data_IF_258470522618
#
_entry.id   IF_258470522618
#
_cell.length_a   1.000
_cell.length_b   1.000
_cell.length_c   1.000
_cell.angle_alpha   90.00
_cell.angle_beta   90.00
_cell.angle_gamma   90.00
#
_symmetry.space_group_name_H-M   'P 1'
#
loop_
_entity.id
_entity.type
_entity.pdbx_description
1 polymer ?
#
# COMPACT_ATOMS: atom_id res chain seq x y z
N UNK A 1 -3.10 -3.99 -29.70
CA UNK A 1 -4.38 -3.44 -28.59
C UNK A 1 -3.35 -3.23 -27.65
N UNK A 2 -1.81 -2.09 -27.77
CA UNK A 2 -1.13 -1.89 -27.01
C UNK A 2 -0.71 -0.76 -26.38
N UNK A 3 -1.26 0.24 -26.78
CA UNK A 3 -0.89 1.72 -26.55
C UNK A 3 -1.89 2.53 -25.40
N UNK A 4 -3.35 2.08 -25.50
CA UNK A 4 -4.38 2.31 -24.72
C UNK A 4 -4.10 1.78 -23.45
N UNK A 5 -3.78 0.63 -23.26
CA UNK A 5 -3.43 -0.12 -22.27
C UNK A 5 -2.46 0.45 -21.81
N UNK A 6 -1.22 0.24 -21.81
CA UNK A 6 -0.17 1.30 -21.14
C UNK A 6 -0.41 2.55 -20.86
N UNK A 7 -1.56 3.07 -21.23
CA UNK A 7 -1.93 4.81 -20.89
C UNK A 7 -2.41 4.30 -19.80
N UNK A 8 -3.81 3.45 -19.25
CA UNK A 8 -3.92 3.19 -18.22
C UNK A 8 -3.16 2.94 -17.20
N UNK A 9 -2.39 1.74 -17.52
CA UNK A 9 -1.76 1.36 -16.70
C UNK A 9 -0.62 3.06 -16.38
N UNK A 10 -0.07 3.73 -16.60
CA UNK A 10 0.28 5.22 -16.32
C UNK A 10 -0.46 5.78 -15.57
N UNK A 11 -1.99 5.85 -15.76
CA UNK A 11 -2.68 6.60 -14.48
C UNK A 11 -2.56 6.30 -13.62
N UNK A 12 -2.92 4.61 -13.48
CA UNK A 12 -3.28 3.78 -12.07
C UNK A 12 -2.00 3.84 -11.77
N UNK A 13 -0.81 4.30 -12.02
CA UNK A 13 0.35 4.03 -11.22
C UNK A 13 0.65 5.15 -10.64
N UNK A 14 0.40 6.05 -11.46
CA UNK A 14 0.53 7.92 -10.56
C UNK A 14 -0.60 8.10 -9.76
N UNK A 15 -1.58 7.84 -9.88
CA UNK A 15 -2.56 7.55 -9.12
C UNK A 15 -2.30 7.14 -7.55
N UNK A 16 -2.17 5.69 -8.29
CA UNK A 16 -1.74 4.81 -6.59
C UNK A 16 -0.55 5.50 -5.62
N UNK A 17 0.64 6.33 -6.34
CA UNK A 17 2.13 6.24 -6.10
C UNK A 17 1.98 8.07 -5.40
N UNK A 18 1.02 9.02 -6.28
CA UNK A 18 0.71 10.37 -5.65
C UNK A 18 -0.47 9.88 -4.37
N UNK A 19 -1.63 8.76 -4.32
CA UNK A 19 -1.73 8.88 -3.36
C UNK A 19 -1.40 8.20 -2.28
N UNK A 20 -0.23 7.51 -2.44
CA UNK A 20 0.18 6.89 -1.28
C UNK A 20 1.43 7.79 -0.69
N UNK A 21 1.56 9.04 -1.62
CA UNK A 21 2.30 10.27 -0.88
C UNK A 21 1.52 11.17 0.15
N UNK A 22 -0.30 10.75 -0.42
CA UNK A 22 -1.05 12.26 0.32
C UNK A 22 -1.03 11.06 1.57
N UNK A 23 -1.52 10.15 1.61
CA UNK A 23 -1.86 9.69 2.68
C UNK A 23 -0.55 9.20 3.88
N UNK A 24 0.64 9.32 3.19
CA UNK A 24 2.17 9.22 4.17
C UNK A 24 2.16 10.67 4.44
N UNK A 25 1.56 11.47 3.78
CA UNK A 25 1.89 13.06 4.44
C UNK A 25 0.72 13.32 5.00
N UNK A 26 -0.65 12.75 4.81
CA UNK A 26 -1.59 12.88 6.18
C UNK A 26 -1.19 12.08 7.41
N UNK A 27 -0.49 11.31 7.20
CA UNK A 27 -0.10 10.58 8.69
C UNK A 27 1.12 11.30 9.32
N UNK A 28 1.66 12.49 9.05
CA UNK A 28 2.89 12.98 9.16
C UNK A 28 4.42 11.99 8.73
N UNK A 29 4.24 11.39 7.99
CA UNK A 29 5.57 10.88 7.64
C UNK A 29 5.80 11.32 5.96
N UNK A 30 7.47 11.50 5.71
CA UNK A 30 7.85 11.89 4.66
C UNK A 30 8.48 10.74 3.32
N UNK A 31 7.72 9.78 3.84
CA UNK A 31 8.30 8.41 3.20
C UNK A 31 6.96 7.32 2.94
N UNK A 32 6.46 7.60 1.97
CA UNK A 32 5.23 6.26 1.95
C UNK A 32 6.31 4.67 2.32
N UNK A 33 5.37 4.09 2.88
CA UNK A 33 5.41 2.55 3.40
C UNK A 33 4.05 1.78 2.94
N UNK A 34 3.94 0.57 3.15
CA UNK A 34 3.27 -0.57 2.11
C UNK A 34 1.13 -0.16 2.48
N UNK A 35 1.45 0.53 3.74
CA UNK A 35 0.26 0.95 4.00
C UNK A 35 -0.47 2.54 3.15
N UNK A 36 0.45 2.94 3.15
CA UNK A 36 -0.08 3.75 2.48
C UNK A 36 -0.05 3.63 1.05
N UNK A 37 0.48 2.82 0.21
CA UNK A 37 0.36 1.86 -0.97
C UNK A 37 -1.72 1.11 -0.79
N UNK A 38 -1.30 0.47 0.45
CA UNK A 38 -2.79 -0.38 0.48
C UNK A 38 -3.98 0.86 0.62
N UNK A 39 -3.76 1.72 1.01
CA UNK A 39 -4.86 3.34 1.71
C UNK A 39 -5.28 3.56 0.05
N UNK A 40 -3.55 4.34 -0.60
CA UNK A 40 -3.89 4.57 -1.89
C UNK A 40 -4.85 3.81 -3.10
N UNK A 41 -4.71 2.41 -2.94
CA UNK A 41 -5.10 1.34 -3.83
C UNK A 41 -6.74 0.84 -3.65
N UNK A 42 -7.11 1.77 -2.36
CA UNK A 42 -8.75 1.59 -1.97
C UNK A 42 -9.02 2.68 -2.94
N UNK A 43 -8.55 4.38 -3.16
CA UNK A 43 -9.14 5.41 -4.04
C UNK A 43 -8.99 4.92 -5.43
N UNK A 44 -8.55 3.87 -5.67
CA UNK A 44 -8.27 3.79 -7.38
C UNK A 44 -9.77 3.72 -7.93
N UNK A 45 -9.72 4.27 -9.43
CA UNK A 45 -11.49 3.92 -10.06
C UNK A 45 -11.69 2.84 -10.43
N UNK A 46 -10.35 1.66 -10.10
CA UNK A 46 -10.75 0.36 -10.77
C UNK A 46 -11.93 -0.53 -10.16
N UNK A 47 -12.19 0.52 -8.34
CA UNK A 47 -12.61 -0.37 -7.30
C UNK A 47 -12.44 -1.65 -6.53
N UNK A 48 -11.45 -2.48 -7.58
CA UNK A 48 -11.24 -4.09 -6.85
C UNK A 48 -10.00 -4.12 -5.05
N UNK A 49 -9.73 -3.23 -4.87
CA UNK A 49 -9.07 -3.28 -3.39
C UNK A 49 -9.96 -2.74 -2.99
N UNK A 50 -10.81 -1.96 -2.94
CA UNK A 50 -12.22 -1.77 -1.92
C UNK A 50 -12.95 -2.68 -1.86
N UNK A 51 -13.66 -3.11 -3.27
CA UNK A 51 -14.43 -4.36 -2.75
C UNK A 51 -13.85 -5.66 -2.27
N UNK A 52 -12.47 -5.91 -2.35
CA UNK A 52 -12.00 -7.23 -1.77
C UNK A 52 -11.80 -6.69 -0.14
N UNK A 53 -11.41 -5.68 0.23
CA UNK A 53 -11.39 -5.45 1.85
C UNK A 53 -12.89 -5.47 2.12
N UNK A 54 -13.98 -4.77 1.78
CA UNK A 54 -15.50 -4.79 1.72
C UNK A 54 -16.04 -6.27 2.31
N UNK A 55 -15.46 -7.44 1.43
CA UNK A 55 -16.03 -8.86 1.53
C UNK A 55 -15.30 -9.45 2.25
N UNK A 56 -13.89 -8.93 3.47
CA UNK A 56 -13.70 -9.14 4.57
C UNK A 56 -14.14 -8.29 5.61
N UNK A 57 -15.20 -7.36 5.60
CA UNK A 57 -15.73 -6.48 6.71
C UNK A 57 -14.80 -5.26 7.20
N UNK A 58 -13.74 -4.73 5.80
CA UNK A 58 -13.32 -3.50 5.94
C UNK A 58 -13.61 -2.36 5.14
N UNK A 59 -13.94 -1.39 5.75
CA UNK A 59 -14.28 -0.47 4.65
C UNK A 59 -12.61 0.52 4.83
N UNK A 60 -13.12 1.81 3.84
CA UNK A 60 -11.65 2.18 4.00
C UNK A 60 -11.15 3.12 4.82
N UNK A 61 -11.88 3.73 5.23
CA UNK A 61 -11.84 4.71 7.14
C UNK A 61 -11.37 4.11 7.99
N UNK A 62 -12.11 2.45 8.41
CA UNK A 62 -11.56 1.80 9.43
C UNK A 62 -10.21 1.31 8.98
N UNK A 63 -9.63 1.18 8.04
CA UNK A 63 -8.38 0.47 7.20
C UNK A 63 -7.22 2.04 7.84
N UNK A 64 -7.87 3.17 7.49
CA UNK A 64 -6.76 4.24 7.79
C UNK A 64 -6.74 4.66 9.08
N UNK A 65 -8.04 4.57 10.01
CA UNK A 65 -7.80 4.20 11.68
C UNK A 65 -6.79 3.34 11.87
N UNK A 66 -6.74 2.07 11.70
CA UNK A 66 -5.92 1.11 11.95
C UNK A 66 -4.40 1.25 11.48
N UNK A 67 -4.39 1.90 10.26
CA UNK A 67 -3.02 2.42 9.95
C UNK A 67 -1.90 3.28 10.88
N UNK A 68 -3.13 4.15 10.76
CA UNK A 68 -2.79 5.52 12.11
C UNK A 68 -2.14 4.74 13.48
N UNK A 69 -3.47 3.84 14.36
CA UNK A 69 -3.20 3.17 15.37
C UNK A 69 -1.80 2.42 15.32
N UNK A 70 -1.52 1.41 14.59
CA UNK A 70 -0.56 0.80 13.87
C UNK A 70 1.23 1.42 14.27
N UNK A 71 0.98 2.50 13.48
CA UNK A 71 2.09 3.74 13.33
C UNK A 71 2.37 4.08 14.34
N UNK A 72 1.55 4.36 15.33
CA UNK A 72 1.96 5.26 16.92
C UNK A 72 2.26 4.31 17.29
N UNK A 73 1.41 2.96 17.45
CA UNK A 73 2.34 1.52 18.68
C UNK A 73 3.48 1.62 18.22
N UNK A 74 3.60 1.48 16.98
CA UNK A 74 5.60 1.43 16.54
C UNK A 74 6.39 2.48 16.52
N UNK A 75 6.09 3.67 16.87
CA UNK A 75 6.84 4.56 17.65
C UNK A 75 6.99 4.45 19.08
N UNK A 76 5.40 3.84 19.73
CA UNK A 76 5.35 4.05 21.14
C UNK A 76 6.27 2.48 21.79
N UNK A 77 6.51 1.74 21.05
CA UNK A 77 7.34 0.47 20.70
C UNK A 77 9.02 0.49 21.09
N UNK A 78 9.56 1.57 20.11
CA UNK A 78 10.90 1.90 20.45
C UNK A 78 11.66 3.00 21.35
N UNK A 79 10.14 3.19 22.07
CA UNK A 79 10.51 4.33 23.22
C UNK A 79 11.09 5.77 22.72
N UNK A 80 10.71 6.55 21.48
CA UNK A 80 11.05 7.72 20.97
C UNK A 80 9.75 8.85 21.13
N UNK A 81 9.70 9.66 22.06
CA UNK A 81 8.76 10.75 21.97
C UNK A 81 9.26 11.45 20.48
N UNK A 82 8.77 11.27 19.53
CA UNK A 82 9.35 12.53 18.31
C UNK A 82 10.07 13.09 18.14
N UNK A 83 10.92 12.05 18.36
CA UNK A 83 12.56 12.76 17.97
C UNK A 83 13.23 11.92 16.47
N UNK A 84 12.83 12.93 15.89
CA UNK A 84 13.37 12.64 14.06
C UNK A 84 14.61 11.32 14.02
N UNK A 85 14.33 10.29 13.53
CA UNK A 85 15.21 9.35 13.57
C UNK A 85 16.24 10.00 12.31
N UNK A 86 17.55 9.66 12.32
CA UNK A 86 18.77 10.12 11.99
C UNK A 86 18.92 9.27 10.73
N UNK A 87 20.16 9.97 9.44
CA UNK A 87 19.56 9.87 8.28
C UNK A 87 20.10 8.45 7.75
N UNK A 88 19.35 7.45 7.34
CA UNK A 88 20.05 6.77 6.46
C UNK A 88 20.82 7.18 5.40
N UNK A 89 21.78 7.21 4.97
CA UNK A 89 22.97 7.32 4.57
C UNK A 89 22.54 7.94 2.67
N UNK A 90 22.77 9.03 2.15
CA UNK A 90 22.58 9.88 1.13
C UNK A 90 23.14 9.18 -0.16
N UNK A 91 22.67 8.18 -0.64
CA UNK A 91 22.97 7.93 -2.72
C UNK A 91 22.63 9.06 -3.24
N UNK A 92 23.10 9.31 -4.06
CA UNK A 92 22.51 10.61 -5.17
C UNK A 92 21.27 10.16 -5.56
N UNK A 93 20.36 11.37 -5.72
CA UNK A 93 18.96 11.38 -6.10
C UNK A 93 18.83 11.23 -7.84
N UNK A 94 17.96 10.21 -8.17
CA UNK A 94 17.42 9.87 -9.25
C UNK A 94 16.44 8.93 -9.57
N UNK A 95 14.64 9.16 -9.07
CA UNK A 95 14.16 7.93 -9.56
C UNK A 95 12.31 9.01 -8.94
N UNK A 96 11.36 8.31 -9.60
CA UNK A 96 10.22 9.17 -9.86
C UNK A 96 9.36 9.10 -8.06
N UNK A 97 10.10 8.39 -7.27
CA UNK A 97 9.15 8.73 -5.77
C UNK A 97 10.22 8.30 -4.44
N UNK A 98 10.67 8.78 -3.18
CA UNK A 98 10.92 8.25 -2.37
C UNK A 98 10.22 7.72 -1.68
N UNK A 99 10.38 6.42 -1.39
CA UNK A 99 9.08 5.60 -1.06
C UNK A 99 10.20 4.56 -0.06
N UNK A 100 9.81 3.56 1.20
CA UNK A 100 10.09 2.56 1.75
C UNK A 100 10.81 1.26 0.60
N UNK A 101 11.95 0.78 0.93
CA UNK A 101 12.34 -0.39 0.72
C UNK A 101 11.46 -1.56 0.66
N UNK A 102 10.20 -1.68 1.36
CA UNK A 102 9.25 -2.79 1.24
C UNK A 102 7.89 -2.52 0.52
N UNK A 103 7.60 -1.26 0.39
CA UNK A 103 6.92 -0.41 -0.16
C UNK A 103 7.19 -0.41 -1.84
N UNK A 104 8.50 -0.36 -1.85
CA UNK A 104 9.06 -0.67 -3.55
C UNK A 104 8.49 -2.17 -3.88
N UNK A 105 9.30 -2.81 -2.80
CA UNK A 105 8.36 -4.43 -2.84
C UNK A 105 7.35 -4.91 -3.91
N UNK A 106 6.37 -4.32 -2.58
CA UNK A 106 4.81 -4.32 -2.66
C UNK A 106 4.53 -3.83 -4.20
N UNK A 107 4.83 -2.58 -4.53
CA UNK A 107 4.64 -1.97 -5.68
C UNK A 107 5.49 -2.77 -7.24
N UNK A 108 6.64 -3.87 -6.82
CA UNK A 108 7.35 -4.61 -7.92
C UNK A 108 6.27 -5.89 -7.84
N UNK A 109 5.68 -6.29 -6.63
CA UNK A 109 5.03 -7.62 -6.72
C UNK A 109 3.93 -7.64 -7.33
N UNK A 110 3.28 -6.26 -7.28
CA UNK A 110 1.33 -6.08 -8.02
C UNK A 110 2.00 -5.79 -9.27
N UNK A 111 2.71 -4.99 -9.95
CA UNK A 111 3.31 -4.90 -11.18
C UNK A 111 3.35 -6.28 -12.00
N UNK A 112 4.37 -7.25 -11.14
CA UNK A 112 4.56 -8.22 -11.93
C UNK A 112 3.06 -9.68 -11.60
N UNK A 113 2.40 -9.17 -10.65
CA UNK A 113 1.12 -9.83 -10.94
C UNK A 113 0.46 -9.59 -11.72
N UNK A 114 0.04 -8.24 -12.27
CA UNK A 114 -0.70 -7.61 -13.43
C UNK A 114 -0.29 -8.11 -14.82
N UNK A 115 0.98 -8.07 -15.18
CA UNK A 115 1.72 -8.81 -16.27
C UNK A 115 1.67 -10.05 -16.16
N UNK A 116 1.86 -10.91 -15.21
CA UNK A 116 1.53 -12.54 -15.28
C UNK A 116 -0.16 -12.70 -15.63
N UNK A 117 -0.66 -11.76 -15.29
CA UNK A 117 -2.42 -11.81 -15.57
C UNK A 117 -3.06 -11.20 -16.71
N UNK A 118 -1.65 -10.65 -17.46
CA UNK A 118 -2.07 -10.20 -18.74
C UNK A 118 -3.30 -9.55 -18.79
N UNK A 119 -2.93 -8.16 -17.63
CA UNK A 119 -4.07 -7.07 -17.05
C UNK A 119 -3.38 -5.89 -16.69
N UNK A 120 -4.58 -4.86 -16.79
CA UNK A 120 -3.54 -3.76 -16.44
C UNK A 120 -3.64 -3.95 -14.61
N UNK A 121 -2.93 -2.93 -14.63
CA UNK A 121 -2.47 -2.34 -13.23
C UNK A 121 -3.82 -2.52 -12.36
N UNK A 122 -4.37 -2.74 -11.38
CA UNK A 122 -5.51 -2.70 -10.05
C UNK A 122 -5.36 -2.50 -8.63
N UNK A 123 -6.26 -2.25 -8.06
CA UNK A 123 -5.76 -2.06 -6.48
C UNK A 123 -5.62 -3.63 -5.71
N UNK A 124 -5.91 -4.48 -6.52
CA UNK A 124 -6.55 -5.78 -6.56
C UNK A 124 -5.15 -6.63 -6.35
N UNK A 125 -4.38 -5.85 -7.02
CA UNK A 125 -2.89 -6.44 -7.07
C UNK A 125 -2.21 -5.79 -6.13
N UNK A 126 -2.43 -4.54 -5.75
CA UNK A 126 -1.89 -4.15 -4.36
C UNK A 126 -2.42 -4.99 -3.26
N UNK A 127 -3.34 -5.08 -3.07
CA UNK A 127 -3.43 -5.97 -1.58
C UNK A 127 -3.09 -7.29 -1.86
N UNK A 128 -3.23 -7.75 -3.10
CA UNK A 128 -2.41 -9.27 -3.14
C UNK A 128 -1.00 -9.39 -2.33
N UNK A 129 0.10 -8.32 -3.15
CA UNK A 129 1.16 -8.09 -2.42
C UNK A 129 1.23 -7.42 -0.95
N UNK A 130 0.54 -6.78 -0.47
CA UNK A 130 0.45 -7.19 1.29
C UNK A 130 0.24 -7.49 1.62
N UNK A 131 -0.91 -8.65 1.15
CA UNK A 131 -0.88 -9.71 2.19
C UNK A 131 0.01 -10.64 2.04
N UNK A 132 0.92 -10.78 1.05
CA UNK A 132 2.48 -11.90 1.05
C UNK A 132 3.37 -11.51 2.10
N UNK A 133 2.92 -9.46 2.80
CA UNK A 133 4.48 -9.45 3.36
C UNK A 133 4.08 -10.11 4.97
N UNK A 134 5.09 -10.26 5.52
CA UNK A 134 5.60 -11.21 6.44
C UNK A 134 5.15 -10.11 7.78
N UNK A 135 5.69 -9.06 7.84
CA UNK A 135 5.34 -8.16 8.61
C UNK A 135 5.85 -6.40 8.69
N UNK A 136 4.84 -5.68 9.05
CA UNK A 136 5.32 -4.25 8.86
C UNK A 136 3.96 -3.51 9.18
N UNK A 137 3.59 -2.19 9.03
CA UNK A 137 2.48 -1.41 9.49
C UNK A 137 1.34 -1.53 9.13
N UNK A 138 1.50 -2.01 7.40
CA UNK A 138 0.10 -2.63 6.98
C UNK A 138 -0.34 -3.92 7.35
N UNK A 139 0.85 -5.00 7.79
CA UNK A 139 0.34 -6.34 8.17
C UNK A 139 -0.58 -5.84 9.75
N UNK A 140 0.23 -5.18 10.28
CA UNK A 140 -0.51 -4.88 11.48
C UNK A 140 -1.74 -4.48 11.83
N UNK A 141 -1.74 -3.57 11.13
CA UNK A 141 -3.34 -2.66 10.99
C UNK A 141 -4.22 -3.70 10.48
N UNK A 142 -3.78 -4.71 9.46
CA UNK A 142 -4.92 -5.83 8.82
C UNK A 142 -5.33 -6.91 10.15
N UNK A 143 -4.16 -6.56 11.00
CA UNK A 143 -4.22 -8.13 12.02
C UNK A 143 -4.85 -7.37 13.21
N UNK A 144 -5.17 -5.81 13.46
CA UNK A 144 -6.30 -5.31 14.12
C UNK A 144 -7.52 -5.13 14.07
N UNK A 145 -7.58 -5.48 12.58
CA UNK A 145 -8.99 -5.31 12.29
C UNK A 145 -9.25 -6.56 12.25
N UNK A 146 -8.94 -7.85 12.71
CA UNK A 146 -9.20 -9.09 12.38
C UNK A 146 -9.24 -9.73 11.05
N UNK A 147 -8.31 -9.41 10.36
CA UNK A 147 -8.70 -9.36 8.93
C UNK A 147 -7.69 -10.86 8.91
N UNK A 148 -8.17 -12.33 8.37
CA UNK A 148 -7.62 -13.22 8.06
C UNK A 148 -6.74 -12.78 6.48
N UNK A 149 -5.67 -13.06 6.44
CA UNK A 149 -4.37 -12.10 4.98
C UNK A 149 -4.97 -13.68 4.14
N UNK A 150 -5.03 -14.84 4.22
CA UNK A 150 -5.16 -15.65 3.54
C UNK A 150 -7.18 -15.51 2.66
N UNK A 151 -7.98 -15.18 3.56
CA UNK A 151 -9.58 -14.57 2.76
C UNK A 151 -8.99 -13.73 2.34
N UNK A 152 -8.63 -12.42 3.01
CA UNK A 152 -8.57 -11.47 1.73
C UNK A 152 -7.55 -11.45 0.58
N UNK A 153 -6.61 -12.04 0.35
CA UNK A 153 -5.85 -12.63 -1.13
C UNK A 153 -7.00 -13.50 -1.65
N UNK A 154 -7.86 -14.63 -1.11
CA UNK A 154 -8.82 -14.89 -2.12
C UNK A 154 -9.73 -14.30 -2.35
N UNK A 155 -9.99 -13.25 -1.54
CA UNK A 155 -11.10 -12.11 -1.69
C UNK A 155 -10.73 -11.32 -3.54
N UNK A 156 -9.19 -11.21 -3.55
CA UNK A 156 -8.97 -9.99 -4.62
C UNK A 156 -8.46 -10.98 -5.71
N UNK A 157 -8.99 -12.65 -5.82
CA UNK A 157 -9.03 -13.28 -7.15
C UNK A 157 -10.12 -13.38 -7.94
N UNK A 158 -11.69 -13.00 -6.91
CA UNK A 158 -12.87 -13.50 -7.42
C UNK A 158 -13.58 -11.92 -7.61
#
# INVERSE_FOLDING_TARGET
MGIVTALRDLRTVRALLTGAETEARRGGERTPGPEHLLLAATALPDGTASAALARVGVDPDGLRAAVEAAHTAALASVGVGAESGEPALRGPATGPMRSTPQAQQVFRAAVAAARAAASPLRGAHVVAAVCDLERGTAVRALESLGVDRDRLRAAVSG
#
